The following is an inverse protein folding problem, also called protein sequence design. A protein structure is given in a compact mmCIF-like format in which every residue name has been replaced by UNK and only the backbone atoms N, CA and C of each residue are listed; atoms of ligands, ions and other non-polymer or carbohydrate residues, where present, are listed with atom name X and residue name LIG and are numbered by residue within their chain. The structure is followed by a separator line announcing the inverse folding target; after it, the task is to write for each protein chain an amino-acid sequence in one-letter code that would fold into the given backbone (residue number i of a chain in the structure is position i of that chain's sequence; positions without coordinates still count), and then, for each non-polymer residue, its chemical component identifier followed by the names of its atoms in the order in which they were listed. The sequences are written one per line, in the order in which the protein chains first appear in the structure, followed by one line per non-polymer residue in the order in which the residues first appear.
data_IF_829262120399
#
_entry.id   IF_829262120399
#
_cell.length_a   1.000
_cell.length_b   1.000
_cell.length_c   1.000
_cell.angle_alpha   90.00
_cell.angle_beta   90.00
_cell.angle_gamma   90.00
#
_symmetry.space_group_name_H-M   'P 1'
#
loop_
_entity.id
_entity.type
_entity.pdbx_description
1 polymer ?
#
# COMPACT_ATOMS: atom_id res chain seq x y z
N UNK A 1 16.39 8.13 -0.65
CA UNK A 1 17.13 7.24 -1.46
C UNK A 1 16.15 6.29 -2.45
N UNK A 2 16.22 5.62 -3.42
CA UNK A 2 15.57 4.52 -3.81
C UNK A 2 16.91 3.24 -4.25
N UNK A 3 15.89 2.16 -4.39
CA UNK A 3 16.94 1.12 -4.17
C UNK A 3 16.06 -0.05 -5.13
N UNK A 4 16.35 -0.81 -5.97
CA UNK A 4 15.61 -1.69 -6.46
C UNK A 4 16.12 -3.66 -5.99
N UNK A 5 14.78 -4.23 -5.62
CA UNK A 5 15.42 -5.43 -5.33
C UNK A 5 14.70 -6.62 -5.85
N UNK A 6 14.88 -7.18 -6.59
CA UNK A 6 14.82 -8.07 -7.24
C UNK A 6 13.85 -9.62 -5.94
N UNK A 7 12.62 -9.48 -5.79
CA UNK A 7 11.69 -10.38 -4.82
C UNK A 7 11.39 -11.89 -5.15
N UNK A 8 11.89 -11.81 -6.44
CA UNK A 8 11.33 -13.28 -6.96
C UNK A 8 12.67 -14.29 -6.48
N UNK A 9 13.80 -13.54 -5.74
CA UNK A 9 14.90 -13.79 -5.62
C UNK A 9 15.22 -14.16 -3.65
N UNK A 10 15.93 -14.88 -3.55
CA UNK A 10 16.20 -14.57 -2.20
C UNK A 10 17.48 -13.98 -2.02
N UNK A 11 18.40 -13.58 -2.83
CA UNK A 11 19.43 -12.10 -2.44
C UNK A 11 18.78 -11.09 -2.32
N UNK A 12 17.55 -10.96 -3.02
CA UNK A 12 16.80 -9.88 -3.28
C UNK A 12 16.39 -9.50 -1.77
N UNK A 13 15.40 -10.04 -1.44
CA UNK A 13 15.07 -10.72 -0.14
C UNK A 13 16.21 -10.06 0.89
N UNK A 14 17.38 -10.52 0.97
CA UNK A 14 18.71 -10.21 1.53
C UNK A 14 18.79 -8.83 1.34
N UNK A 15 18.70 -8.50 0.68
CA UNK A 15 19.03 -7.17 0.23
C UNK A 15 18.08 -6.28 0.81
N UNK A 16 16.90 -6.26 0.36
CA UNK A 16 15.51 -5.66 1.35
C UNK A 16 15.82 -5.49 2.84
N UNK A 17 16.05 -6.33 3.60
CA UNK A 17 16.33 -6.43 5.31
C UNK A 17 17.96 -5.75 5.39
N UNK A 18 19.13 -5.45 4.56
CA UNK A 18 19.92 -5.13 4.72
C UNK A 18 19.45 -3.64 4.97
N UNK A 19 19.13 -3.24 3.40
CA UNK A 19 18.33 -1.98 3.50
C UNK A 19 17.82 -1.01 4.89
N UNK A 20 16.90 -2.11 5.57
CA UNK A 20 15.75 -1.76 6.30
C UNK A 20 17.03 -1.62 7.77
N UNK A 21 18.10 -2.63 7.52
CA UNK A 21 18.93 -2.30 8.84
C UNK A 21 19.57 -0.81 8.59
N UNK A 22 20.52 -0.71 7.25
CA UNK A 22 20.68 0.65 6.81
C UNK A 22 20.04 1.90 7.37
N UNK A 23 19.31 1.73 7.30
CA UNK A 23 17.76 2.96 7.47
C UNK A 23 17.04 2.50 8.77
N UNK A 24 17.52 2.02 9.52
CA UNK A 24 16.36 1.92 11.23
C UNK A 24 15.80 2.93 11.67
N UNK A 25 16.53 4.22 11.38
CA UNK A 25 15.58 5.49 11.81
C UNK A 25 14.95 6.24 11.06
N UNK A 26 14.69 5.62 9.78
CA UNK A 26 13.73 6.24 8.54
C UNK A 26 12.57 4.79 8.37
N UNK A 27 11.61 5.38 7.64
CA UNK A 27 10.68 4.44 7.35
C UNK A 27 11.12 4.38 5.95
N UNK A 28 10.91 3.10 5.89
CA UNK A 28 11.19 2.29 4.50
C UNK A 28 10.19 2.14 3.52
N UNK A 29 9.89 2.57 1.93
CA UNK A 29 8.59 2.04 1.99
C UNK A 29 8.90 1.09 -0.08
N UNK A 30 8.43 -0.10 0.31
CA UNK A 30 8.35 -1.06 -0.58
C UNK A 30 7.00 -0.98 -1.58
N UNK A 31 7.45 -0.42 -2.78
CA UNK A 31 6.26 -1.06 -3.76
C UNK A 31 6.76 -1.82 -4.78
N UNK A 32 5.57 -2.66 -4.30
CA UNK A 32 6.46 -4.59 -4.95
C UNK A 32 5.10 -4.49 -6.10
N UNK A 33 5.67 -5.77 -7.25
CA UNK A 33 4.76 -5.80 -8.30
C UNK A 33 3.63 -6.42 -7.47
N UNK A 34 2.55 -6.04 -9.16
CA UNK A 34 1.44 -7.05 -8.96
C UNK A 34 1.87 -8.67 -8.87
N UNK A 35 1.28 -9.34 -8.18
CA UNK A 35 1.69 -10.57 -7.97
C UNK A 35 2.50 -10.98 -6.67
N UNK A 36 3.48 -10.19 -6.31
CA UNK A 36 4.30 -10.12 -5.33
C UNK A 36 3.80 -10.64 -3.98
N UNK A 37 2.17 -11.00 -3.62
CA UNK A 37 1.21 -11.27 -2.48
C UNK A 37 2.37 -12.84 -2.73
N UNK A 38 2.76 -13.52 -3.37
CA UNK A 38 3.19 -15.04 -3.70
C UNK A 38 4.28 -14.75 -2.72
N UNK A 39 5.42 -14.34 -3.67
CA UNK A 39 6.54 -14.15 -2.89
C UNK A 39 6.45 -13.74 -1.53
N UNK A 40 5.65 -12.62 -0.93
CA UNK A 40 5.59 -11.79 0.45
C UNK A 40 5.21 -13.26 1.10
N UNK A 41 4.35 -14.33 0.70
CA UNK A 41 4.20 -15.46 1.37
C UNK A 41 4.74 -16.12 1.60
N UNK A 42 5.74 -16.52 0.54
CA UNK A 42 6.90 -17.98 1.04
C UNK A 42 8.15 -16.98 2.23
N UNK A 43 8.26 -16.12 1.77
CA UNK A 43 9.00 -15.22 2.64
C UNK A 43 8.53 -14.83 4.16
N UNK A 44 7.67 -15.17 4.77
CA UNK A 44 6.75 -14.23 6.01
C UNK A 44 7.47 -14.58 7.08
N UNK A 45 8.19 -15.90 7.01
CA UNK A 45 9.28 -16.18 8.33
C UNK A 45 10.19 -15.43 8.31
N UNK A 46 11.13 -15.18 7.14
CA UNK A 46 12.16 -14.34 7.08
C UNK A 46 11.85 -13.14 7.47
N UNK A 47 10.18 -12.32 6.55
CA UNK A 47 10.08 -11.12 7.26
C UNK A 47 9.79 -10.84 8.55
N UNK A 48 9.24 -11.86 9.26
CA UNK A 48 8.79 -12.38 10.84
C UNK A 48 10.05 -11.50 11.44
N UNK A 49 11.37 -12.57 10.93
CA UNK A 49 12.02 -13.04 12.16
C UNK A 49 13.00 -10.77 11.68
N UNK A 50 12.78 -10.41 10.83
CA UNK A 50 13.87 -9.31 10.21
C UNK A 50 12.57 -8.43 10.76
N UNK A 51 12.05 -7.90 11.08
CA UNK A 51 10.83 -7.28 11.93
C UNK A 51 11.42 -7.45 13.29
N UNK A 52 11.40 -8.67 13.89
CA UNK A 52 11.60 -8.79 15.05
C UNK A 52 13.27 -8.06 15.74
N UNK A 53 14.22 -8.94 14.71
CA UNK A 53 15.27 -8.15 15.18
C UNK A 53 15.33 -6.50 14.90
N UNK A 54 14.88 -6.06 14.06
CA UNK A 54 15.13 -4.91 14.12
C UNK A 54 14.12 -3.79 14.40
N UNK A 55 13.66 -4.70 15.47
CA UNK A 55 12.34 -4.01 16.23
C UNK A 55 11.46 -2.96 15.01
N UNK A 56 11.35 -3.53 13.98
CA UNK A 56 10.14 -2.85 13.04
C UNK A 56 9.14 -2.89 13.24
N UNK A 57 7.93 -2.27 13.05
CA UNK A 57 6.64 -2.34 12.54
C UNK A 57 6.30 -2.52 11.00
N UNK A 58 5.62 -3.74 10.42
CA UNK A 58 5.32 -4.06 9.56
C UNK A 58 3.69 -3.18 8.76
N UNK A 59 3.82 -2.36 8.37
CA UNK A 59 2.65 -2.30 7.31
C UNK A 59 2.43 -1.96 6.31
N UNK A 60 0.82 -3.43 6.06
CA UNK A 60 0.73 -3.50 4.44
C UNK A 60 -0.13 -3.12 3.98
N UNK A 61 0.23 -2.20 2.85
CA UNK A 61 -1.50 -1.33 2.09
C UNK A 61 -1.39 -2.66 0.97
N UNK A 62 -2.89 -3.11 1.51
CA UNK A 62 -3.37 -4.29 0.27
C UNK A 62 -4.36 -2.94 -1.06
N UNK A 63 -3.92 -2.98 -1.64
CA UNK A 63 -4.26 -2.65 -2.51
C UNK A 63 -5.33 -3.39 -3.86
N UNK A 64 -6.68 -3.12 -3.15
CA UNK A 64 -7.88 -3.44 -3.96
C UNK A 64 -8.40 -3.14 -5.21
N UNK A 65 -8.59 -3.94 -6.19
CA UNK A 65 -9.30 -3.55 -7.41
C UNK A 65 -10.90 -4.30 -7.34
N UNK A 66 -11.55 -4.04 -8.42
CA UNK A 66 -12.48 -4.59 -8.28
C UNK A 66 -12.60 -5.67 -8.96
N UNK A 67 -11.93 -7.19 -8.80
CA UNK A 67 -11.95 -8.14 -9.80
C UNK A 67 -12.30 -8.85 -8.58
N UNK A 68 -12.78 -9.99 -8.55
CA UNK A 68 -12.87 -11.13 -7.91
C UNK A 68 -11.63 -11.71 -7.88
N UNK A 69 -10.61 -11.57 -8.14
CA UNK A 69 -9.41 -12.51 -7.97
C UNK A 69 -8.73 -11.33 -7.11
N UNK A 70 -8.55 -9.97 -6.55
CA UNK A 70 -8.47 -9.42 -6.14
C UNK A 70 -8.77 -9.99 -4.30
N UNK A 71 -10.01 -10.23 -4.15
CA UNK A 71 -10.48 -10.69 -3.19
C UNK A 71 -10.28 -12.04 -2.79
N UNK A 72 -10.17 -12.59 -3.30
CA UNK A 72 -9.44 -14.00 -3.36
C UNK A 72 -8.14 -14.14 -3.30
N UNK A 73 -6.77 -12.85 -3.49
CA UNK A 73 -5.63 -12.68 -3.00
C UNK A 73 -5.79 -11.84 -1.74
N UNK A 74 -6.61 -11.06 -1.16
CA UNK A 74 -6.53 -10.40 -0.41
C UNK A 74 -6.82 -11.46 0.92
N UNK A 75 -7.60 -12.43 0.68
CA UNK A 75 -8.15 -13.65 2.01
C UNK A 75 -6.79 -14.72 2.09
N UNK A 76 -5.96 -14.70 1.06
CA UNK A 76 -5.32 -15.70 1.35
C UNK A 76 -3.70 -15.00 1.74
N UNK A 77 -3.38 -13.44 1.36
CA UNK A 77 -2.62 -12.80 2.06
C UNK A 77 -3.13 -12.12 3.51
N UNK A 78 -4.28 -12.07 3.69
CA UNK A 78 -4.49 -11.86 5.05
C UNK A 78 -4.88 -13.40 6.20
N UNK A 79 -4.64 -14.44 5.37
CA UNK A 79 -4.50 -15.46 6.80
C UNK A 79 -3.13 -16.33 6.61
N UNK A 80 -2.69 -15.94 5.80
CA UNK A 80 -0.66 -16.16 5.99
C UNK A 80 0.32 -15.24 7.06
N UNK A 81 -0.76 -13.77 6.82
CA UNK A 81 0.26 -12.77 7.53
C UNK A 81 -0.66 -12.47 9.32
N UNK A 82 -2.16 -13.28 9.30
CA UNK A 82 -2.13 -12.52 10.26
C UNK A 82 -1.98 -12.89 11.83
N UNK A 83 -0.69 -13.85 11.46
CA UNK A 83 -0.08 -14.48 12.84
C UNK A 83 1.25 -13.39 13.59
N UNK A 84 1.51 -12.34 12.36
CA UNK A 84 2.49 -11.87 12.39
C UNK A 84 2.31 -11.00 13.45
N UNK A 85 3.53 -10.86 14.71
CA UNK A 85 2.99 -9.50 15.78
C UNK A 85 3.91 -8.31 15.08
N UNK A 86 3.38 -7.64 15.31
CA UNK A 86 3.30 -5.67 15.17
C UNK A 86 3.14 -5.60 13.66
N UNK A 87 1.96 -6.69 12.74
CA UNK A 87 1.86 -5.74 11.48
C UNK A 87 0.43 -5.62 11.98
N UNK A 88 0.41 -4.76 10.70
CA UNK A 88 -0.93 -3.70 10.50
C UNK A 88 -1.21 -3.67 8.86
N UNK A 89 -2.54 -4.45 8.99
CA UNK A 89 -3.16 -4.32 7.14
C UNK A 89 -4.12 -3.46 7.23
N UNK A 90 -3.96 -2.78 6.07
CA UNK A 90 -4.88 -1.64 5.82
C UNK A 90 -5.46 -2.33 3.84
N UNK A 91 -6.57 -2.35 4.59
CA UNK A 91 -7.45 -2.65 3.02
C UNK A 91 -7.45 -1.72 2.02
N UNK A 92 -6.95 -0.99 1.10
CA UNK A 92 -7.05 0.44 0.31
C UNK A 92 -8.02 -0.04 -0.84
N UNK A 93 -9.53 0.23 -1.20
CA UNK A 93 -10.21 0.52 -2.04
C UNK A 93 -9.62 1.63 -3.27
N UNK A 94 -9.08 0.94 -4.19
CA UNK A 94 -8.45 1.92 -5.39
C UNK A 94 -9.45 2.66 -6.29
N UNK A 95 -9.60 3.84 -5.67
CA UNK A 95 -10.75 4.64 -6.66
C UNK A 95 -10.52 4.89 -8.11
N UNK A 96 -9.00 4.41 -8.59
CA UNK A 96 -8.62 4.06 -9.86
C UNK A 96 -9.85 3.92 -10.70
N UNK A 97 -10.17 2.32 -10.40
CA UNK A 97 -11.14 1.90 -11.10
C UNK A 97 -13.00 2.32 -10.84
N UNK A 98 -13.26 3.23 -9.64
CA UNK A 98 -14.20 3.76 -9.76
C UNK A 98 -14.93 4.30 -8.39
N UNK A 99 -16.16 4.26 -8.06
CA UNK A 99 -16.29 4.89 -6.78
C UNK A 99 -16.77 3.43 -6.14
N UNK A 100 -16.81 3.60 -4.26
CA UNK A 100 -17.08 3.28 -3.74
C UNK A 100 -17.96 1.93 -4.20
N UNK A 101 -19.26 2.15 -4.53
CA UNK A 101 -19.83 1.38 -5.01
C UNK A 101 -19.13 0.26 -5.86
N UNK A 102 -18.31 -0.05 -6.66
CA UNK A 102 -17.99 -0.81 -7.38
C UNK A 102 -16.98 -1.97 -6.47
N UNK A 103 -16.95 -1.38 -5.09
CA UNK A 103 -16.48 -2.49 -4.18
C UNK A 103 -17.33 -3.42 -3.22
N UNK A 104 -18.85 -3.03 -4.48
CA UNK A 104 -20.04 -3.79 -3.47
C UNK A 104 -19.76 -5.26 -3.01
N UNK A 105 -19.06 -6.11 -3.92
CA UNK A 105 -18.87 -7.63 -3.70
C UNK A 105 -17.68 -7.66 -2.56
N UNK A 106 -16.85 -6.97 -2.12
CA UNK A 106 -16.30 -6.39 -0.90
C UNK A 106 -16.96 -6.01 0.33
N UNK A 107 -17.36 -4.53 0.09
CA UNK A 107 -18.08 -4.40 1.26
C UNK A 107 -19.29 -5.20 1.97
N UNK A 108 -20.04 -5.90 1.06
CA UNK A 108 -21.12 -6.76 1.33
C UNK A 108 -20.22 -8.02 2.08
N UNK A 109 -19.24 -8.73 1.81
CA UNK A 109 -18.44 -10.26 2.24
C UNK A 109 -18.10 -10.38 3.33
N UNK A 110 -18.29 -11.64 3.54
CA UNK A 110 -17.82 -11.98 5.11
C UNK A 110 -16.44 -11.81 5.49
N UNK A 111 -15.58 -11.73 4.08
CA UNK A 111 -13.96 -11.36 3.99
C UNK A 111 -13.77 -10.17 4.92
N UNK A 112 -14.61 -8.90 4.43
CA UNK A 112 -14.70 -7.83 5.29
C UNK A 112 -14.07 -7.81 6.87
N UNK A 113 -16.08 -8.33 6.98
CA UNK A 113 -16.11 -8.58 8.28
C UNK A 113 -15.04 -9.56 9.27
N UNK A 114 -14.45 -10.39 8.71
CA UNK A 114 -13.47 -11.22 8.96
C UNK A 114 -12.26 -10.31 9.34
N UNK A 115 -11.59 -9.40 8.06
CA UNK A 115 -10.24 -8.60 8.08
C UNK A 115 -10.62 -7.42 9.49
N UNK A 116 -12.08 -6.88 9.69
CA UNK A 116 -12.21 -6.01 10.32
C UNK A 116 -12.43 -6.11 11.58
N UNK A 117 -12.95 -7.72 11.86
CA UNK A 117 -12.89 -7.76 13.44
C UNK A 117 -11.43 -8.75 13.75
N UNK A 118 -10.40 -8.60 13.11
CA UNK A 118 -8.80 -8.60 13.37
C UNK A 118 -8.20 -7.58 13.14
N UNK A 119 -9.17 -6.40 13.32
CA UNK A 119 -8.02 -4.98 13.98
C UNK A 119 -7.67 -4.54 12.69
N UNK A 120 -7.85 -5.08 11.18
CA UNK A 120 -7.66 -4.01 9.64
C UNK A 120 -8.64 -3.25 9.85
N UNK A 121 -7.84 -2.45 9.16
CA UNK A 121 -8.77 -1.15 8.41
C UNK A 121 -9.17 -1.05 7.10
N UNK A 122 -10.18 -1.05 6.58
CA UNK A 122 -10.52 -0.78 5.24
C UNK A 122 -11.06 0.83 5.02
N UNK A 123 -10.20 1.76 3.77
CA UNK A 123 -10.12 2.67 3.22
C UNK A 123 -10.17 3.37 1.78
N UNK A 124 -11.47 3.70 1.40
CA UNK A 124 -11.77 4.21 -0.22
C UNK A 124 -10.80 5.39 -0.12
N UNK A 125 -9.90 5.26 -0.96
CA UNK A 125 -8.21 5.92 -1.84
C UNK A 125 -9.18 6.63 -2.98
N UNK A 126 -9.81 7.87 -3.07
CA UNK A 126 -10.40 8.37 -4.32
C UNK A 126 -9.68 8.48 -5.07
N UNK A 127 -9.59 8.40 -6.37
CA UNK A 127 -9.07 8.52 -7.37
C UNK A 127 -8.66 10.17 -7.47
N UNK A 128 -7.34 10.72 -7.76
CA UNK A 128 -6.51 12.03 -8.52
C UNK A 128 -7.70 12.72 -9.61
N UNK A 129 -8.28 13.45 -9.54
CA UNK A 129 -9.34 13.89 -10.50
C UNK A 129 -8.16 13.98 -12.18
N UNK A 130 -9.29 13.00 -13.42
CA UNK A 130 -8.75 12.54 -13.68
C UNK A 130 -7.32 13.40 -15.10
N UNK A 131 -8.59 14.70 -15.40
CA UNK A 131 -7.35 15.61 -16.08
C UNK A 131 -6.24 16.13 -15.36
N UNK A 132 -6.28 16.16 -13.92
CA UNK A 132 -5.13 16.45 -13.33
C UNK A 132 -3.83 15.40 -13.63
N UNK A 133 -4.45 14.00 -13.29
CA UNK A 133 -3.85 13.25 -13.24
C UNK A 133 -2.97 12.55 -14.97
N UNK A 134 -3.81 13.04 -15.76
CA UNK A 134 -3.08 12.73 -17.26
C UNK A 134 -2.17 14.03 -17.67
N UNK A 135 -2.14 15.23 -16.64
CA UNK A 135 -1.38 16.07 -17.32
C UNK A 135 0.05 15.69 -16.81
N UNK A 136 -0.29 15.18 -15.22
CA UNK A 136 1.13 14.76 -14.84
C UNK A 136 1.80 13.64 -14.98
N UNK A 137 1.10 12.48 -15.71
CA UNK A 137 1.30 11.45 -16.70
C UNK A 137 2.03 12.09 -17.79
N UNK A 138 1.59 12.52 -18.41
CA UNK A 138 1.78 13.08 -19.98
C UNK A 138 3.62 14.00 -19.73
N UNK A 139 3.52 14.90 -18.60
CA UNK A 139 4.71 15.50 -18.53
C UNK A 139 5.96 14.39 -17.63
N UNK A 140 5.75 13.04 -17.32
CA UNK A 140 6.35 12.76 -16.32
C UNK A 140 7.01 12.78 -15.07
N UNK A 141 5.96 13.85 -14.48
CA UNK A 141 6.45 14.09 -13.32
C UNK A 141 6.05 13.77 -12.04
N UNK A 142 6.91 13.79 -10.87
CA UNK A 142 6.42 13.26 -9.51
C UNK A 142 5.16 13.93 -9.14
N UNK A 143 4.51 13.35 -7.81
CA UNK A 143 3.20 14.70 -7.67
C UNK A 143 4.11 15.27 -6.69
N UNK A 144 5.64 15.49 -5.99
CA UNK A 144 5.84 16.44 -5.58
C UNK A 144 6.10 17.82 -6.79
N UNK A 145 6.99 17.27 -7.78
CA UNK A 145 7.39 18.35 -9.03
C UNK A 145 6.04 18.99 -9.71
N UNK A 146 4.29 18.32 -9.49
CA UNK A 146 3.28 18.37 -10.58
C UNK A 146 2.78 20.12 -10.35
N UNK A 147 3.02 20.72 -9.05
CA UNK A 147 2.69 22.14 -8.87
C UNK A 147 3.39 23.18 -9.57
N UNK A 148 4.39 22.49 -10.26
CA UNK A 148 5.35 23.66 -11.14
C UNK A 148 4.62 23.54 -12.45
N UNK A 149 3.90 22.37 -13.24
CA UNK A 149 3.19 22.28 -14.29
C UNK A 149 2.13 22.82 -14.34
N UNK A 150 1.48 22.40 -13.33
CA UNK A 150 -0.55 22.52 -13.39
C UNK A 150 -0.48 23.93 -12.83
N UNK A 151 -1.71 24.08 -13.78
CA UNK A 151 -2.58 25.32 -13.60
C UNK A 151 -2.68 25.80 -11.94
N UNK A 152 -3.27 27.23 -11.35
CA UNK A 152 -4.05 27.42 -10.17
C UNK A 152 -4.97 26.30 -9.87
N UNK A 153 -6.14 26.41 -10.53
CA UNK A 153 -7.34 25.00 -10.63
C UNK A 153 -6.99 23.45 -10.28
N UNK A 154 -6.22 23.15 -11.25
CA UNK A 154 -5.15 21.86 -10.83
C UNK A 154 -4.59 21.61 -9.82
N UNK A 155 -4.01 22.41 -9.32
CA UNK A 155 -3.37 22.73 -8.10
C UNK A 155 -4.42 22.39 -7.20
N UNK A 156 -5.32 23.16 -6.89
CA UNK A 156 -6.65 23.03 -5.64
C UNK A 156 -6.49 21.75 -6.15
N UNK A 157 -7.04 20.77 -6.67
CA UNK A 157 -7.50 19.37 -6.79
C UNK A 157 -6.75 18.51 -6.47
N UNK A 158 -5.01 18.63 -7.06
CA UNK A 158 -3.96 17.74 -6.50
C UNK A 158 -4.16 18.00 -5.14
N UNK A 159 -3.46 19.08 -4.51
CA UNK A 159 -3.45 19.35 -2.70
C UNK A 159 -4.79 19.09 -1.91
N UNK A 160 -6.06 19.63 -2.51
CA UNK A 160 -6.81 18.77 -1.96
C UNK A 160 -6.79 16.98 -1.95
N UNK A 161 -6.70 16.23 -2.99
CA UNK A 161 -6.63 14.84 -2.58
C UNK A 161 -4.94 14.09 -1.90
N UNK A 162 -3.99 15.21 -2.09
CA UNK A 162 -2.98 14.52 -1.05
C UNK A 162 -3.37 14.92 0.28
N UNK A 163 -4.01 15.80 0.43
CA UNK A 163 -4.27 16.17 2.15
C UNK A 163 -5.54 15.09 2.50
N UNK A 164 -5.83 14.29 1.59
CA UNK A 164 -6.35 12.93 2.07
C UNK A 164 -5.81 11.60 2.22
N UNK A 165 -4.90 11.67 1.37
CA UNK A 165 -3.71 10.75 1.26
C UNK A 165 -2.78 10.61 2.29
N UNK A 166 -2.82 11.92 2.88
CA UNK A 166 -1.58 12.17 4.13
C UNK A 166 -2.31 11.93 5.65
N UNK A 167 -3.80 12.48 5.40
CA UNK A 167 -4.60 12.36 6.88
C UNK A 167 -4.69 10.56 7.11
N UNK A 168 -4.95 10.02 5.66
CA UNK A 168 -4.64 8.37 5.69
C UNK A 168 -3.51 7.48 6.28
N UNK A 169 -2.47 8.03 5.83
CA UNK A 169 -0.91 7.78 6.33
C UNK A 169 -0.48 8.13 7.80
N UNK A 170 -1.50 9.37 7.65
CA UNK A 170 -0.96 9.68 9.01
C UNK A 170 -1.44 9.23 10.57
N UNK A 171 -2.89 8.37 10.55
CA UNK A 171 -2.99 7.30 10.64
C UNK A 171 -2.45 5.95 11.06
N UNK A 172 -1.07 5.84 10.36
CA UNK A 172 -0.19 4.63 10.79
C UNK A 172 1.24 5.26 11.01
N UNK A 173 1.35 6.27 10.81
CA UNK A 173 2.86 6.66 11.48
C UNK A 173 3.04 7.97 12.57
N UNK A 174 1.74 8.18 13.21
CA UNK A 174 1.60 9.33 14.05
C UNK A 174 1.39 8.14 15.15
N UNK A 175 1.38 6.80 15.50
CA UNK A 175 1.58 6.14 16.80
C UNK A 175 2.83 5.62 17.39
#
# INVERSE_FOLDING_TARGET
KTYACDLDLDEGWSSLFSICEEHKDSHVVVNSAAGADKTFIQNIKHIELASEMLERRLISFFMLNDEKDSLNQLDKYYDATQGIENHHIAVVKNGYFGADAVFDVYNTSNLKAKIEHGGCVSYYLAALAPHVRQKIKLERKSFADAANILSFGDRIFLDAWRKKVHAFLGGFFNE
#
